data_IF_265416775248
#
_entry.id   IF_265416775248
#
_cell.length_a   1.000
_cell.length_b   1.000
_cell.length_c   1.000
_cell.angle_alpha   90.00
_cell.angle_beta   90.00
_cell.angle_gamma   90.00
#
_symmetry.space_group_name_H-M   'P 1'
#
loop_
_entity.id
_entity.type
_entity.pdbx_description
1 polymer ?
#
# COMPACT_ATOMS: atom_id res chain seq x y z
N UNK A 1 -7.86 11.29 28.53
CA UNK A 1 -8.81 9.82 27.68
C UNK A 1 -9.09 9.98 26.43
N UNK A 2 -10.36 11.30 26.42
CA UNK A 2 -11.05 11.47 25.38
C UNK A 2 -10.40 11.91 24.42
N UNK A 3 -9.47 12.78 24.27
CA UNK A 3 -8.48 13.69 23.05
C UNK A 3 -7.51 12.38 22.18
N UNK A 4 -7.06 11.48 23.23
CA UNK A 4 -6.05 10.40 22.69
C UNK A 4 -6.89 9.63 21.63
N UNK A 5 -8.63 9.12 21.99
CA UNK A 5 -9.26 8.23 21.52
C UNK A 5 -10.20 8.79 20.20
N UNK A 6 -9.93 10.41 19.72
CA UNK A 6 -10.53 10.99 19.30
C UNK A 6 -10.09 10.93 17.89
N UNK A 7 -8.47 11.39 18.49
CA UNK A 7 -7.38 11.42 17.85
C UNK A 7 -7.20 10.38 17.08
N UNK A 8 -7.11 8.53 17.62
CA UNK A 8 -7.44 7.34 17.13
C UNK A 8 -8.15 7.39 15.69
N UNK A 9 -9.70 7.55 16.62
CA UNK A 9 -11.05 7.65 15.51
C UNK A 9 -10.55 8.45 14.43
N UNK A 10 -10.02 9.32 14.38
CA UNK A 10 -9.91 10.50 13.18
C UNK A 10 -8.83 9.96 12.35
N UNK A 11 -8.02 9.80 12.68
CA UNK A 11 -6.71 9.05 12.56
C UNK A 11 -6.92 7.86 11.41
N UNK A 12 -7.89 6.87 12.44
CA UNK A 12 -8.64 5.75 11.00
C UNK A 12 -9.00 5.76 10.12
N UNK A 13 -9.82 7.28 10.39
CA UNK A 13 -10.92 7.75 9.21
C UNK A 13 -10.06 8.28 8.21
N UNK A 14 -8.41 9.32 8.11
CA UNK A 14 -8.03 9.57 7.60
C UNK A 14 -7.02 8.80 7.07
N UNK A 15 -6.85 7.71 7.67
CA UNK A 15 -6.02 6.49 6.53
C UNK A 15 -6.53 5.66 5.79
N UNK A 16 -7.94 5.44 6.28
CA UNK A 16 -8.77 5.20 5.37
C UNK A 16 -9.08 5.94 4.35
N UNK A 17 -9.40 6.95 4.22
CA UNK A 17 -9.51 8.20 3.31
C UNK A 17 -8.63 7.99 1.91
N UNK A 18 -7.37 8.32 2.83
CA UNK A 18 -5.79 8.18 1.67
C UNK A 18 -5.73 7.14 1.04
N UNK A 19 -6.11 5.74 1.79
CA UNK A 19 -6.33 4.40 0.78
C UNK A 19 -7.62 4.53 -0.61
N UNK A 20 -8.32 5.18 0.08
CA UNK A 20 -9.36 5.36 -0.93
C UNK A 20 -9.36 6.08 -1.88
N UNK A 21 -8.68 7.16 -1.91
CA UNK A 21 -8.31 7.98 -2.74
C UNK A 21 -7.12 7.80 -3.67
N UNK A 22 -5.94 6.64 -3.22
CA UNK A 22 -5.30 6.59 -3.70
C UNK A 22 -5.63 5.42 -5.22
N UNK A 23 -6.71 4.67 -5.08
CA UNK A 23 -7.00 3.86 -6.26
C UNK A 23 -8.41 4.10 -6.44
N UNK A 24 -9.23 4.99 -6.27
CA UNK A 24 -10.52 5.63 -6.59
C UNK A 24 -11.08 5.07 -8.10
N UNK A 25 -9.74 5.33 -8.86
CA UNK A 25 -9.97 5.53 -9.87
C UNK A 25 -9.75 4.40 -10.74
N UNK A 26 -9.07 2.91 -10.26
CA UNK A 26 -8.60 1.96 -10.57
C UNK A 26 -9.61 1.28 -10.99
N UNK A 27 -10.83 0.79 -10.52
CA UNK A 27 -11.97 0.36 -11.08
C UNK A 27 -12.66 0.74 -12.26
N UNK A 28 -12.24 1.72 -12.47
CA UNK A 28 -13.52 2.48 -13.46
C UNK A 28 -12.37 3.54 -14.43
N UNK A 29 -11.21 3.37 -14.77
CA UNK A 29 -10.22 3.76 -15.32
C UNK A 29 -10.36 4.73 -16.27
N UNK A 30 -10.53 3.96 -17.25
CA UNK A 30 -10.95 3.70 -18.61
C UNK A 30 -12.78 5.01 -18.70
N UNK A 31 -13.64 4.56 -17.85
CA UNK A 31 -14.59 5.70 -17.61
C UNK A 31 -14.13 6.91 -17.46
N UNK A 32 -13.23 7.23 -16.48
CA UNK A 32 -12.69 8.31 -16.04
C UNK A 32 -11.61 9.58 -16.89
N UNK A 33 -11.04 8.29 -17.94
CA UNK A 33 -10.57 8.80 -19.01
C UNK A 33 -11.52 9.10 -20.00
N UNK A 34 -12.25 8.83 -20.45
CA UNK A 34 -13.49 9.22 -21.59
C UNK A 34 -13.81 10.28 -21.25
N UNK A 35 -14.54 10.58 -19.52
CA UNK A 35 -14.92 12.10 -18.74
C UNK A 35 -14.14 12.82 -19.15
N UNK A 36 -12.88 12.84 -19.04
CA UNK A 36 -12.19 13.82 -18.78
C UNK A 36 -10.91 14.24 -19.95
N UNK A 37 -11.54 13.56 -21.28
CA UNK A 37 -10.86 13.32 -22.36
C UNK A 37 -9.04 13.14 -22.49
N UNK A 38 -8.68 12.16 -21.30
CA UNK A 38 -7.15 11.76 -21.80
C UNK A 38 -7.09 10.20 -21.74
N UNK A 39 -6.15 9.93 -22.05
CA UNK A 39 -5.67 8.66 -21.99
C UNK A 39 -6.00 7.89 -20.68
N UNK A 40 -5.92 6.33 -20.94
CA UNK A 40 -5.82 5.52 -19.32
C UNK A 40 -4.53 5.89 -19.19
N UNK A 41 -3.48 5.45 -20.01
CA UNK A 41 -2.10 6.19 -19.00
C UNK A 41 -2.30 7.10 -17.57
N UNK A 42 -2.93 8.49 -18.27
CA UNK A 42 -2.97 9.59 -17.79
C UNK A 42 -3.95 9.60 -16.31
N UNK A 43 -4.95 8.35 -16.66
CA UNK A 43 -5.53 8.47 -14.93
C UNK A 43 -4.74 7.09 -14.40
N UNK A 44 -4.06 6.71 -14.83
CA UNK A 44 -3.23 6.00 -14.41
C UNK A 44 -2.16 6.29 -13.52
N UNK A 45 -1.64 7.62 -13.53
CA UNK A 45 -0.59 8.33 -13.12
C UNK A 45 -1.16 8.99 -12.53
N UNK A 46 -2.53 8.96 -11.57
CA UNK A 46 -3.37 9.46 -10.42
C UNK A 46 -3.12 8.40 -9.38
N UNK A 47 -2.85 6.79 -9.61
CA UNK A 47 -2.44 6.09 -8.97
C UNK A 47 -0.68 6.03 -8.22
N UNK A 48 -0.29 6.46 -9.90
CA UNK A 48 1.40 5.60 -9.21
C UNK A 48 1.34 7.24 -8.91
N UNK A 49 1.04 8.52 -8.63
CA UNK A 49 1.82 9.51 -7.69
C UNK A 49 1.97 8.78 -6.23
N UNK A 50 1.45 8.22 -5.40
CA UNK A 50 1.52 8.21 -4.01
C UNK A 50 2.43 7.25 -3.99
N UNK A 51 2.69 6.27 -4.59
CA UNK A 51 4.49 6.16 -4.37
C UNK A 51 5.41 6.66 -4.35
N UNK A 52 5.32 7.34 -5.52
CA UNK A 52 6.62 8.40 -5.96
C UNK A 52 6.79 9.30 -4.76
N UNK A 53 5.28 9.79 -4.43
CA UNK A 53 5.35 11.08 -3.27
C UNK A 53 5.87 10.20 -1.72
N UNK A 54 5.40 8.83 -1.52
CA UNK A 54 5.65 8.20 -0.63
C UNK A 54 7.17 8.15 -0.30
N UNK A 55 7.64 8.14 -2.08
CA UNK A 55 9.61 7.34 -2.07
C UNK A 55 10.60 8.72 -1.90
N UNK A 56 9.81 9.44 -1.99
CA UNK A 56 10.24 11.57 -1.71
C UNK A 56 10.28 11.80 -0.47
N UNK A 57 9.14 11.44 -0.28
CA UNK A 57 8.83 12.49 1.22
C UNK A 57 8.74 11.65 2.59
N UNK A 58 8.93 10.08 2.64
CA UNK A 58 8.93 9.61 4.11
C UNK A 58 10.05 9.65 4.69
N UNK A 59 11.17 9.95 4.27
CA UNK A 59 12.40 10.52 5.36
C UNK A 59 12.35 12.05 5.47
N UNK A 60 11.85 12.58 4.42
CA UNK A 60 11.62 14.09 5.50
C UNK A 60 10.46 14.40 6.17
N UNK A 61 9.36 13.73 6.23
CA UNK A 61 8.52 13.63 6.50
C UNK A 61 8.45 12.78 7.66
N UNK A 62 9.57 11.80 8.23
CA UNK A 62 9.54 11.11 9.49
C UNK A 62 10.63 12.35 10.08
N UNK A 63 11.32 12.84 9.78
CA UNK A 63 12.17 13.75 10.18
C UNK A 63 11.43 15.10 10.59
N UNK A 64 10.26 15.63 10.26
CA UNK A 64 9.38 16.62 10.64
C UNK A 64 8.35 16.28 11.43
N UNK A 65 7.98 15.10 11.81
CA UNK A 65 6.79 14.22 12.79
C UNK A 65 8.11 14.20 14.21
N UNK A 66 9.43 13.88 13.93
CA UNK A 66 10.64 14.06 14.75
C UNK A 66 10.22 15.25 15.67
N UNK A 67 10.22 16.32 14.82
CA UNK A 67 10.34 17.77 15.92
C UNK A 67 9.02 18.31 16.03
N UNK A 68 8.49 18.23 15.63
CA UNK A 68 6.72 18.81 16.31
C UNK A 68 5.99 17.43 15.61
N UNK A 69 5.53 16.64 16.35
CA UNK A 69 4.68 15.41 16.07
C UNK A 69 3.02 15.99 15.72
N UNK A 70 2.71 17.08 16.71
CA UNK A 70 1.25 17.31 16.38
C UNK A 70 0.95 17.77 15.08
N UNK A 71 1.63 18.91 14.69
CA UNK A 71 1.48 19.70 13.80
C UNK A 71 1.89 19.24 12.84
N UNK A 72 2.48 18.30 12.29
CA UNK A 72 3.17 17.58 11.08
C UNK A 72 2.32 16.60 10.92
N UNK A 73 1.53 15.58 11.91
CA UNK A 73 0.51 15.15 11.73
C UNK A 73 -1.10 15.60 11.26
N UNK A 74 -1.13 16.71 11.73
CA UNK A 74 -2.36 17.59 11.42
C UNK A 74 -1.99 18.10 10.14
N UNK A 75 -0.48 18.73 9.86
CA UNK A 75 -0.80 19.25 8.13
C UNK A 75 -1.11 17.92 7.46
N UNK A 76 -0.60 16.80 7.20
CA UNK A 76 -0.97 15.51 6.52
C UNK A 76 -2.24 14.96 6.61
N UNK A 77 -2.95 15.43 7.56
CA UNK A 77 -4.15 15.20 8.03
C UNK A 77 -5.16 16.16 6.96
N UNK A 78 -5.14 17.82 7.12
CA UNK A 78 -5.45 18.33 6.40
C UNK A 78 -6.12 18.38 4.98
N UNK A 79 -4.74 17.78 4.47
CA UNK A 79 -3.97 17.67 2.73
C UNK A 79 -4.65 16.11 2.88
N UNK A 80 -4.68 15.41 3.60
CA UNK A 80 -5.42 14.19 3.05
C UNK A 80 -7.15 14.58 2.65
N UNK A 81 -7.98 15.25 3.62
CA UNK A 81 -9.09 15.72 4.19
C UNK A 81 -9.77 16.84 2.60
N UNK A 82 -8.49 17.64 2.38
CA UNK A 82 -9.45 18.73 1.38
C UNK A 82 -9.10 17.43 0.24
N UNK A 83 -8.27 16.48 -0.11
CA UNK A 83 -8.10 16.13 -1.29
C UNK A 83 -9.47 14.55 -1.27
N UNK A 84 -9.71 14.61 -0.22
CA UNK A 84 -11.02 13.59 -0.05
C UNK A 84 -11.91 13.97 -0.02
N UNK A 85 -12.36 15.73 0.48
CA UNK A 85 -13.63 16.44 0.62
C UNK A 85 -13.65 17.21 -0.90
N UNK A 86 -12.98 18.03 -1.28
CA UNK A 86 -13.15 19.10 -2.39
C UNK A 86 -13.47 18.46 -3.97
N UNK A 87 -12.82 17.41 -4.02
CA UNK A 87 -12.57 16.85 -5.37
C UNK A 87 -14.09 16.11 -5.74
N UNK A 88 -15.14 16.70 -5.50
CA UNK A 88 -16.40 16.16 -5.57
C UNK A 88 -17.00 17.42 -6.43
N UNK A 89 -16.29 18.75 -5.76
CA UNK A 89 -16.80 19.86 -6.91
C UNK A 89 -16.31 20.24 -8.41
N UNK A 90 -15.31 19.39 -8.55
CA UNK A 90 -14.71 19.52 -10.03
C UNK A 90 -14.59 17.80 -10.94
N UNK A 91 -15.28 17.38 -10.90
CA UNK A 91 -15.21 15.78 -11.39
C UNK A 91 -14.83 15.58 -12.52
N UNK A 92 -14.95 16.39 -13.46
CA UNK A 92 -15.09 15.94 -14.67
C UNK A 92 -13.41 16.90 -15.23
N UNK A 93 -12.93 17.89 -14.49
CA UNK A 93 -11.87 18.14 -15.08
C UNK A 93 -10.40 17.67 -14.90
N UNK A 94 -9.82 16.93 -15.33
CA UNK A 94 -8.13 16.24 -15.35
C UNK A 94 -7.42 16.70 -14.20
N UNK A 95 -7.48 18.15 -14.64
CA UNK A 95 -6.43 18.98 -14.20
C UNK A 95 -6.39 19.19 -12.65
N UNK A 96 -7.99 19.27 -12.04
CA UNK A 96 -8.60 19.19 -10.85
C UNK A 96 -8.34 17.94 -10.15
N UNK A 97 -8.60 17.00 -10.81
CA UNK A 97 -8.70 15.63 -10.65
C UNK A 97 -7.11 15.25 -10.05
N UNK A 98 -6.19 15.81 -10.93
CA UNK A 98 -4.58 15.17 -10.55
C UNK A 98 -4.24 16.20 -9.33
N UNK A 99 -4.40 17.50 -9.27
CA UNK A 99 -4.71 19.10 -8.40
C UNK A 99 -5.12 17.85 -6.66
N UNK A 100 -6.06 17.78 -6.59
CA UNK A 100 -6.96 16.66 -5.50
C UNK A 100 -5.97 15.50 -5.45
N UNK A 101 -5.33 14.45 -5.88
CA UNK A 101 -5.03 13.27 -6.26
C UNK A 101 -3.54 13.99 -5.25
N UNK A 102 -2.90 14.98 -5.84
CA UNK A 102 -1.39 15.30 -5.36
C UNK A 102 -1.39 15.29 -3.85
N UNK A 103 -2.15 16.43 -3.85
CA UNK A 103 -2.71 16.34 -2.13
C UNK A 103 -2.69 15.99 -0.92
N UNK A 104 -3.12 14.33 -1.63
CA UNK A 104 -3.36 12.62 -0.64
C UNK A 104 -2.36 11.89 -0.56
N UNK A 105 -1.46 12.10 -2.27
CA UNK A 105 -0.55 11.62 -1.60
C UNK A 105 0.69 12.32 -1.24
N UNK A 106 0.95 13.79 -1.20
CA UNK A 106 1.67 14.46 -0.24
C UNK A 106 1.10 14.33 1.29
N UNK A 107 -0.10 14.31 1.41
CA UNK A 107 -0.52 14.17 2.82
C UNK A 107 -0.19 12.74 3.06
N UNK A 108 -0.44 11.49 2.28
CA UNK A 108 0.06 9.90 3.01
C UNK A 108 0.67 9.91 3.97
N UNK A 109 2.22 10.55 3.50
CA UNK A 109 3.53 9.88 4.37
C UNK A 109 3.53 10.34 5.91
N UNK A 110 2.29 11.55 5.95
CA UNK A 110 2.66 12.01 7.18
C UNK A 110 1.89 11.32 8.42
N UNK A 111 0.66 10.82 7.71
CA UNK A 111 -0.19 9.79 8.69
C UNK A 111 0.29 8.50 8.53
N UNK A 112 0.97 7.99 7.58
CA UNK A 112 1.79 6.16 7.81
C UNK A 112 2.84 6.02 8.59
N UNK A 113 3.60 7.06 8.58
CA UNK A 113 4.70 7.11 9.03
C UNK A 113 4.54 7.19 10.53
N UNK A 114 3.33 8.08 10.89
CA UNK A 114 2.61 8.40 12.08
C UNK A 114 2.47 6.99 13.24
N UNK A 115 1.90 5.96 12.42
CA UNK A 115 1.76 5.11 13.50
C UNK A 115 2.30 4.72 14.38
N UNK A 116 3.57 4.46 14.21
CA UNK A 116 4.06 3.44 15.66
C UNK A 116 4.43 4.85 16.49
N UNK A 117 5.13 5.96 15.70
CA UNK A 117 5.50 7.02 16.75
C UNK A 117 3.80 7.27 17.73
N UNK A 118 3.04 7.20 16.68
CA UNK A 118 1.53 8.14 18.16
C UNK A 118 1.31 6.77 18.68
N UNK A 119 1.34 5.40 18.42
CA UNK A 119 1.24 4.48 19.38
C UNK A 119 2.13 3.82 20.39
N UNK A 120 3.44 4.16 20.59
CA UNK A 120 4.56 4.38 21.50
C UNK A 120 4.30 5.62 22.30
N UNK A 121 3.54 6.70 21.95
CA UNK A 121 3.44 7.95 22.75
C UNK A 121 2.44 7.57 23.56
N UNK A 122 0.83 7.54 22.82
CA UNK A 122 -0.28 7.65 23.22
C UNK A 122 -0.81 6.45 23.60
N UNK A 123 -0.55 4.93 22.72
CA UNK A 123 -0.82 4.16 23.50
C UNK A 123 0.06 2.93 23.88
N UNK A 124 0.83 3.01 24.80
CA UNK A 124 2.14 2.32 25.03
C UNK A 124 1.62 0.93 25.85
N UNK A 125 0.68 0.59 26.31
CA UNK A 125 0.49 -0.61 26.96
C UNK A 125 -0.67 -1.09 25.75
N UNK A 126 -0.90 -0.66 24.67
CA UNK A 126 -1.69 -1.26 23.54
C UNK A 126 -1.20 -1.03 22.30
N UNK A 127 0.15 -0.52 21.77
CA UNK A 127 1.23 -0.02 21.23
C UNK A 127 0.59 -1.21 19.88
N UNK A 128 1.13 -2.50 20.41
CA UNK A 128 0.42 -3.41 18.88
C UNK A 128 -0.90 -3.23 18.33
N UNK A 129 -1.98 -3.30 19.23
CA UNK A 129 -3.13 -3.53 18.70
C UNK A 129 -3.30 -1.90 18.25
N UNK A 130 -2.76 -0.73 18.90
CA UNK A 130 -3.08 0.67 17.77
C UNK A 130 -2.35 0.68 16.28
N UNK A 131 -1.51 0.00 16.42
CA UNK A 131 -0.76 0.05 14.69
C UNK A 131 -1.94 -0.84 14.04
N UNK A 132 -1.99 -2.10 14.70
CA UNK A 132 -3.08 -3.49 13.96
C UNK A 132 -4.36 -2.59 13.17
N UNK A 133 -4.86 -1.99 14.25
CA UNK A 133 -6.09 -0.96 13.24
C UNK A 133 -5.72 0.12 12.48
N UNK A 134 -4.50 0.33 12.76
CA UNK A 134 -4.31 1.72 11.77
C UNK A 134 -3.89 1.02 10.55
N UNK A 135 -3.31 -0.33 10.27
CA UNK A 135 -3.09 -0.53 9.46
C UNK A 135 -4.05 -1.33 9.03
N UNK A 136 -5.39 -1.87 9.39
CA UNK A 136 -6.40 -2.87 9.18
C UNK A 136 -7.49 -1.49 7.91
N UNK A 137 -7.24 -0.67 8.68
CA UNK A 137 -7.58 0.44 8.55
C UNK A 137 -7.13 1.20 6.67
N UNK A 138 -5.51 1.00 6.14
CA UNK A 138 -5.32 0.97 5.35
C UNK A 138 -5.97 0.33 4.28
N UNK A 139 -5.86 -1.26 4.47
CA UNK A 139 -6.64 -2.39 3.64
C UNK A 139 -7.72 -2.15 3.56
N UNK A 140 -8.77 -1.34 4.63
CA UNK A 140 -10.22 -1.16 4.54
C UNK A 140 -10.67 0.21 3.36
N UNK A 141 -9.86 1.22 3.40
CA UNK A 141 -9.92 1.76 2.42
C UNK A 141 -9.60 1.51 1.40
N UNK A 142 -8.64 0.99 0.97
CA UNK A 142 -8.12 0.12 -1.10
C UNK A 142 -9.37 -0.65 -1.23
N UNK A 143 -10.04 -1.77 -0.42
CA UNK A 143 -10.95 -2.80 -0.35
C UNK A 143 -12.48 -1.87 -0.61
N UNK A 144 -12.64 -1.28 0.09
CA UNK A 144 -13.83 -0.21 -0.11
C UNK A 144 -13.80 0.30 -1.07
N UNK A 145 -12.61 1.18 -1.79
CA UNK A 145 -12.78 2.21 -3.11
C UNK A 145 -12.87 1.10 -5.05
N UNK A 146 -11.93 -0.16 -4.39
CA UNK A 146 -11.82 -1.06 -5.37
C UNK A 146 -13.12 -2.00 -5.47
N UNK A 147 -13.72 -2.53 -4.50
CA UNK A 147 -14.82 -3.07 -4.29
C UNK A 147 -16.55 -2.44 -5.01
N UNK A 148 -16.04 -0.90 -4.07
CA UNK A 148 -17.68 -0.50 -4.40
C UNK A 148 -17.49 0.90 -5.59
N UNK A 149 -16.17 1.28 -5.87
CA UNK A 149 -16.04 2.34 -7.17
C UNK A 149 -16.61 2.24 -8.21
N UNK A 150 -17.12 0.95 -8.84
CA UNK A 150 -17.51 1.03 -9.78
C UNK A 150 -19.20 0.68 -9.50
N UNK A 151 -19.79 0.62 -9.06
CA UNK A 151 -20.88 0.04 -8.09
C UNK A 151 -21.46 1.19 -8.29
N UNK A 152 -20.96 2.57 -7.27
CA UNK A 152 -21.23 3.78 -7.16
C UNK A 152 -21.02 4.96 -8.29
N UNK A 153 -20.18 4.29 -9.21
CA UNK A 153 -19.98 5.65 -10.52
C UNK A 153 -21.36 5.03 -12.02
N UNK A 154 -22.11 3.60 -11.50
CA UNK A 154 -22.89 3.34 -12.14
C UNK A 154 -24.30 3.82 -11.70
N UNK A 155 -24.01 4.20 -10.45
CA UNK A 155 -25.04 5.09 -9.78
C UNK A 155 -25.63 6.39 -10.11
N UNK A 156 -24.44 7.12 -9.97
CA UNK A 156 -24.65 8.32 -10.73
C UNK A 156 -23.11 9.37 -11.19
N UNK A 157 -22.14 8.46 -12.05
CA UNK A 157 -21.20 8.92 -12.22
C UNK A 157 -19.91 9.13 -11.04
N UNK A 158 -19.15 10.06 -11.32
CA UNK A 158 -17.58 10.37 -10.33
C UNK A 158 -18.49 11.21 -9.33
N UNK A 159 -19.49 11.80 -9.17
CA UNK A 159 -19.96 12.48 -7.98
C UNK A 159 -20.31 11.66 -6.74
N UNK A 160 -21.09 10.79 -7.43
CA UNK A 160 -21.85 9.38 -6.51
C UNK A 160 -20.25 8.44 -5.73
N UNK A 161 -19.41 8.52 -7.07
CA UNK A 161 -18.11 7.85 -6.12
C UNK A 161 -17.54 8.72 -5.26
N UNK A 162 -16.86 9.58 -5.17
CA UNK A 162 -16.57 11.20 -4.55
C UNK A 162 -17.25 11.15 -2.94
N UNK A 163 -18.96 10.84 -3.11
CA UNK A 163 -19.53 11.52 -1.56
C UNK A 163 -19.32 10.86 -0.57
N UNK A 164 -19.54 9.31 -0.52
CA UNK A 164 -18.94 8.75 0.73
C UNK A 164 -17.38 9.28 0.96
N UNK A 165 -16.35 9.31 0.43
CA UNK A 165 -14.88 9.54 0.76
C UNK A 165 -15.10 11.41 1.21
N UNK A 166 -16.13 12.25 0.64
CA UNK A 166 -15.98 13.15 0.70
C UNK A 166 -16.78 13.58 2.15
N UNK A 167 -17.40 12.73 2.46
CA UNK A 167 -18.36 12.15 3.96
C UNK A 167 -17.17 12.17 5.09
N UNK A 168 -16.64 10.73 4.92
CA UNK A 168 -15.81 10.38 5.88
C UNK A 168 -14.34 11.53 6.14
N UNK A 169 -14.31 12.03 4.99
CA UNK A 169 -13.03 13.22 5.07
C UNK A 169 -13.55 14.06 5.96
N UNK A 170 -14.75 15.16 6.22
CA UNK A 170 -15.27 15.75 6.96
C UNK A 170 -15.59 14.85 8.44
N UNK A 171 -15.70 13.87 8.41
CA UNK A 171 -16.12 13.52 9.78
C UNK A 171 -14.45 12.79 10.34
N UNK A 172 -14.17 12.32 9.86
CA UNK A 172 -12.28 12.43 9.78
C UNK A 172 -11.90 13.23 10.36
N UNK A 173 -11.50 14.66 9.75
CA UNK A 173 -11.15 15.58 9.94
C UNK A 173 -11.58 16.42 11.59
N UNK A 174 -12.44 16.38 11.60
CA UNK A 174 -13.43 16.84 12.69
C UNK A 174 -12.91 16.68 14.11
N UNK A 175 -13.17 14.36 13.75
CA UNK A 175 -12.93 13.62 15.19
C UNK A 175 -10.94 14.35 15.82
N UNK A 176 -10.28 14.37 14.19
CA UNK A 176 -9.28 14.13 14.65
C UNK A 176 -8.28 15.54 15.21
N UNK A 177 -8.82 16.58 14.30
CA UNK A 177 -8.64 18.07 14.88
C UNK A 177 -9.18 18.12 16.10
N UNK A 178 -10.22 18.25 16.74
CA UNK A 178 -11.24 18.20 18.09
C UNK A 178 -10.20 17.47 18.80
N UNK A 179 -9.40 16.21 18.28
CA UNK A 179 -8.68 15.22 19.37
C UNK A 179 -7.31 15.87 19.70
N UNK A 180 -6.69 15.77 18.36
CA UNK A 180 -5.34 16.56 18.92
C UNK A 180 -4.61 17.45 18.92
N UNK A 181 -6.05 18.60 19.48
CA UNK A 181 -5.51 19.98 20.07
C UNK A 181 -5.58 19.24 21.74
N UNK A 182 -6.60 18.58 22.01
CA UNK A 182 -5.97 18.35 23.63
C UNK A 182 -5.16 16.78 23.88
N UNK A 183 -4.19 16.50 22.82
CA UNK A 183 -3.17 15.37 23.34
C UNK A 183 -2.05 16.59 24.09
N UNK A 184 -1.40 16.13 24.66
CA UNK A 184 0.05 16.03 25.07
C UNK A 184 1.10 16.16 24.21
N UNK A 185 1.83 17.13 24.18
CA UNK A 185 3.33 17.20 23.38
C UNK A 185 3.78 16.23 23.79
N UNK A 186 4.61 15.45 22.07
CA UNK A 186 6.05 14.45 22.41
C UNK A 186 7.11 15.58 22.65
N UNK A 187 7.98 14.91 23.57
CA UNK A 187 9.47 15.09 23.60
C UNK A 187 10.41 15.10 22.50
N UNK A 188 10.83 15.87 22.02
CA UNK A 188 11.65 15.30 20.67
C UNK A 188 13.21 13.96 21.20
N UNK A 189 12.67 13.15 20.40
CA UNK A 189 13.87 11.92 20.86
C UNK A 189 15.31 12.81 20.25
N UNK A 190 16.63 12.07 21.18
CA UNK A 190 17.73 12.78 20.31
C UNK A 190 18.23 11.98 18.97
N UNK A 191 18.86 12.80 18.02
CA UNK A 191 19.22 12.85 16.70
C UNK A 191 19.92 11.83 16.56
N UNK A 192 19.27 10.37 16.22
CA UNK A 192 20.44 9.34 15.73
C UNK A 192 20.64 9.87 14.31
N UNK A 193 21.80 9.53 13.88
CA UNK A 193 22.20 10.12 12.52
C UNK A 193 21.43 9.28 11.33
N UNK A 194 20.87 9.59 10.78
CA UNK A 194 19.94 8.71 9.90
C UNK A 194 21.08 8.18 8.63
N UNK A 195 22.06 9.16 8.48
CA UNK A 195 23.13 8.94 7.30
C UNK A 195 24.03 7.78 8.11
N UNK A 196 24.64 7.77 9.33
CA UNK A 196 25.26 6.78 9.02
C UNK A 196 23.88 5.20 9.68
N UNK A 197 23.27 5.64 9.99
CA UNK A 197 22.51 3.91 9.89
C UNK A 197 21.73 3.69 8.90
N UNK A 198 21.30 4.60 7.95
CA UNK A 198 21.01 4.17 6.32
C UNK A 198 22.79 3.38 5.81
N UNK A 199 23.66 4.12 5.76
CA UNK A 199 25.14 3.60 5.43
C UNK A 199 25.27 2.34 5.81
N UNK A 200 24.75 2.16 6.84
CA UNK A 200 24.82 0.33 7.30
C UNK A 200 23.92 -0.21 6.79
N UNK A 201 22.53 0.21 6.76
CA UNK A 201 21.35 -0.45 5.73
C UNK A 201 21.94 -0.68 4.42
N UNK A 202 22.50 -0.17 3.47
CA UNK A 202 22.83 -0.10 2.26
C UNK A 202 24.01 -1.00 2.26
N UNK A 203 24.86 -1.50 3.03
CA UNK A 203 25.96 -2.55 3.04
C UNK A 203 25.42 -3.92 3.36
N UNK A 204 23.87 -4.12 4.00
CA UNK A 204 23.96 -5.46 4.06
C UNK A 204 22.99 -6.16 3.10
N UNK A 205 23.72 -6.85 2.75
CA UNK A 205 23.27 -7.97 1.30
C UNK A 205 21.86 -8.34 1.58
N UNK A 206 21.32 -9.23 2.58
CA UNK A 206 20.24 -9.92 3.00
C UNK A 206 18.93 -8.57 2.82
N UNK A 207 19.40 -7.24 3.32
CA UNK A 207 18.11 -6.20 3.29
C UNK A 207 18.30 -6.13 1.99
N UNK A 208 18.98 -6.18 0.74
CA UNK A 208 19.05 -5.91 -0.39
C UNK A 208 18.01 -6.98 -0.95
N UNK A 209 17.94 -7.99 -0.67
CA UNK A 209 17.45 -9.36 -1.56
C UNK A 209 16.03 -9.15 -0.99
N UNK A 210 15.81 -8.88 0.17
CA UNK A 210 14.24 -9.08 0.88
C UNK A 210 13.97 -7.74 0.28
N UNK A 211 14.66 -6.66 0.33
CA UNK A 211 14.10 -5.55 -0.12
C UNK A 211 13.37 -5.67 -1.89
N UNK A 212 14.27 -6.69 -2.64
CA UNK A 212 14.13 -6.83 -4.24
C UNK A 212 13.01 -7.60 -4.07
N UNK A 213 12.72 -8.84 -3.30
CA UNK A 213 11.54 -10.02 -3.15
C UNK A 213 10.42 -8.81 -2.46
N UNK A 214 9.84 -8.08 -1.68
CA UNK A 214 9.70 -7.97 -1.48
C UNK A 214 8.87 -6.49 -2.07
N UNK A 215 9.45 -5.89 -3.19
CA UNK A 215 9.82 -4.82 -4.37
C UNK A 215 8.86 -5.30 -5.67
N UNK A 216 9.24 -6.49 -6.03
CA UNK A 216 8.57 -7.37 -6.93
C UNK A 216 7.67 -7.84 -6.79
N UNK A 217 6.57 -8.08 -5.35
CA UNK A 217 5.63 -8.72 -4.73
C UNK A 217 4.61 -6.95 -4.54
N UNK A 218 4.87 -5.85 -3.93
CA UNK A 218 4.37 -4.86 -3.99
C UNK A 218 4.29 -4.08 -5.43
N UNK A 219 5.33 -4.60 -6.69
CA UNK A 219 4.81 -4.01 -7.71
C UNK A 219 3.90 -4.71 -8.62
N UNK A 220 3.95 -5.89 -8.92
CA UNK A 220 2.82 -6.93 -9.07
C UNK A 220 1.28 -6.40 -8.32
N UNK A 221 1.81 -6.22 -7.22
CA UNK A 221 -0.27 -6.09 -6.31
C UNK A 221 -0.09 -4.45 -7.10
N UNK A 222 0.77 -3.33 -6.88
CA UNK A 222 0.34 -2.23 -7.03
C UNK A 222 -0.07 -2.38 -8.81
N UNK A 223 0.73 -3.20 -9.46
CA UNK A 223 0.20 -3.13 -11.22
C UNK A 223 -1.55 -3.57 -11.24
N UNK A 224 -1.71 -4.88 -10.42
CA UNK A 224 -2.86 -5.14 -10.17
C UNK A 224 -4.31 -4.02 -9.93
N UNK A 225 -4.03 -3.21 -8.99
CA UNK A 225 -4.81 -2.39 -8.55
C UNK A 225 -4.39 -0.92 -9.20
N UNK A 226 -4.08 -0.81 -10.16
CA UNK A 226 -3.78 0.24 -10.99
C UNK A 226 -4.31 -0.25 -12.26
N UNK A 227 -3.90 -0.93 -13.27
CA UNK A 227 -3.98 -1.50 -14.52
C UNK A 227 -4.82 -2.69 -14.62
N UNK A 228 -5.38 -3.69 -13.86
CA UNK A 228 -6.47 -4.02 -13.89
C UNK A 228 -7.72 -3.81 -14.86
N UNK A 229 -8.39 -2.89 -14.61
CA UNK A 229 -9.84 -2.49 -15.24
C UNK A 229 -9.35 -2.36 -16.79
N UNK A 230 -8.24 -1.36 -16.98
CA UNK A 230 -8.13 -1.30 -18.67
C UNK A 230 -7.63 -2.33 -19.37
N UNK A 231 -6.56 -3.17 -18.50
CA UNK A 231 -5.96 -4.69 -19.40
C UNK A 231 -7.78 -5.37 -19.60
N UNK A 232 -8.82 -6.00 -18.47
CA UNK A 232 -9.53 -6.40 -19.10
C UNK A 232 -10.79 -5.73 -19.88
N UNK A 233 -10.48 -4.51 -19.86
CA UNK A 233 -11.62 -3.80 -20.60
C UNK A 233 -11.29 -4.50 -22.16
N UNK A 234 -10.09 -4.83 -22.29
CA UNK A 234 -9.68 -5.11 -24.21
C UNK A 234 -10.23 -6.29 -24.10
N UNK A 235 -11.06 -6.66 -23.41
CA UNK A 235 -11.65 -8.38 -23.19
C UNK A 235 -13.01 -8.10 -23.07
N UNK A 236 -13.37 -6.81 -22.78
CA UNK A 236 -14.59 -7.00 -22.50
C UNK A 236 -15.30 -7.35 -20.94
N UNK A 237 -13.89 -7.09 -20.19
CA UNK A 237 -14.58 -7.50 -18.89
C UNK A 237 -13.86 -6.91 -17.68
N UNK A 238 -13.72 -5.28 -18.00
CA UNK A 238 -13.20 -4.20 -17.38
C UNK A 238 -14.06 -4.11 -16.16
N UNK A 239 -15.67 -4.55 -15.91
CA UNK A 239 -15.99 -4.01 -14.58
C UNK A 239 -15.63 -5.13 -13.56
N UNK A 240 -15.08 -6.24 -13.73
CA UNK A 240 -14.70 -7.50 -12.56
C UNK A 240 -13.40 -7.40 -11.68
N UNK A 241 -12.26 -6.25 -12.79
CA UNK A 241 -11.13 -5.75 -12.27
C UNK A 241 -11.25 -5.53 -10.37
N UNK A 242 -12.15 -4.57 -10.34
CA UNK A 242 -12.22 -3.74 -8.88
C UNK A 242 -12.74 -4.71 -8.22
N UNK A 243 -13.66 -5.55 -8.02
CA UNK A 243 -13.86 -6.45 -7.21
C UNK A 243 -13.02 -8.16 -6.92
N UNK A 244 -12.21 -8.33 -7.94
CA UNK A 244 -11.44 -9.15 -7.85
C UNK A 244 -10.23 -9.04 -7.62
N UNK A 245 -9.45 -8.00 -7.52
CA UNK A 245 -8.74 -7.13 -6.52
C UNK A 245 -9.04 -7.14 -4.96
N UNK A 246 -10.24 -6.54 -4.72
CA UNK A 246 -10.59 -6.47 -3.79
C UNK A 246 -10.96 -7.60 -2.90
N UNK A 247 -11.49 -8.81 -3.64
CA UNK A 247 -11.28 -10.17 -3.05
C UNK A 247 -10.00 -10.73 -2.46
N UNK A 248 -8.89 -10.40 -3.97
CA UNK A 248 -7.64 -10.55 -3.51
C UNK A 248 -6.94 -10.28 -2.01
N UNK A 249 -7.08 -8.84 -1.75
CA UNK A 249 -7.11 -8.02 -0.26
C UNK A 249 -7.80 -9.07 0.66
N UNK A 250 -8.85 -9.08 0.29
CA UNK A 250 -9.70 -9.77 1.64
C UNK A 250 -9.00 -11.25 1.49
N UNK A 251 -8.73 -11.96 0.79
CA UNK A 251 -8.41 -13.24 1.02
C UNK A 251 -6.84 -13.39 1.71
N UNK A 252 -6.09 -12.35 1.25
CA UNK A 252 -4.73 -12.00 1.60
C UNK A 252 -5.06 -11.72 2.96
N UNK A 253 -5.77 -10.98 3.34
CA UNK A 253 -5.95 -10.73 4.98
C UNK A 253 -5.79 -11.35 6.00
N UNK A 254 -6.91 -12.87 5.27
CA UNK A 254 -7.23 -13.90 5.67
C UNK A 254 -6.09 -14.76 5.71
N UNK A 255 -5.16 -14.57 4.97
CA UNK A 255 -3.96 -15.34 4.52
C UNK A 255 -3.12 -14.81 5.90
N UNK A 256 -2.68 -13.58 5.87
CA UNK A 256 -1.89 -13.10 7.02
C UNK A 256 -2.42 -13.28 8.73
N UNK A 257 -3.62 -13.39 8.95
CA UNK A 257 -3.85 -14.27 10.11
C UNK A 257 -3.42 -15.65 10.56
N UNK A 258 -3.76 -16.48 9.43
CA UNK A 258 -3.47 -17.83 9.44
C UNK A 258 -1.80 -18.06 9.24
N UNK A 259 -1.38 -17.95 8.16
CA UNK A 259 0.06 -18.42 7.83
C UNK A 259 1.46 -18.08 8.42
N UNK A 260 2.22 -16.71 9.41
CA UNK A 260 3.12 -16.22 9.07
C UNK A 260 2.81 -17.06 10.96
N UNK A 261 2.32 -17.36 11.87
CA UNK A 261 2.32 -17.87 13.09
C UNK A 261 2.76 -19.46 12.73
N UNK A 262 2.28 -20.32 11.79
CA UNK A 262 2.50 -21.38 11.19
C UNK A 262 4.34 -21.97 10.93
N UNK A 263 4.14 -20.90 9.74
CA UNK A 263 5.80 -20.86 8.61
C UNK A 263 6.72 -19.92 10.05
N UNK A 264 6.72 -18.45 11.01
CA UNK A 264 7.97 -18.40 11.80
C UNK A 264 7.95 -19.43 13.16
N UNK A 265 6.85 -19.82 13.59
CA UNK A 265 7.54 -21.32 14.65
C UNK A 265 8.19 -22.78 14.09
N UNK A 266 8.22 -22.68 12.82
CA UNK A 266 9.29 -23.96 12.17
C UNK A 266 10.28 -23.54 11.69
N UNK A 267 10.62 -22.21 11.49
CA UNK A 267 11.98 -21.53 11.32
C UNK A 267 11.64 -22.09 9.59
N UNK A 268 10.59 -21.61 9.17
CA UNK A 268 10.21 -22.06 6.97
C UNK A 268 10.03 -21.01 6.47
N UNK A 269 11.05 -19.82 6.69
CA UNK A 269 10.64 -18.20 6.01
C UNK A 269 10.89 -18.54 4.62
N UNK A 270 12.77 -19.13 4.40
CA UNK A 270 13.04 -19.01 3.57
C UNK A 270 12.57 -20.04 1.85
N UNK A 271 12.04 -20.88 3.13
CA UNK A 271 11.31 -22.07 2.11
C UNK A 271 9.92 -21.79 2.00
N UNK A 272 9.00 -20.70 2.48
CA UNK A 272 7.58 -20.37 2.24
C UNK A 272 8.25 -18.94 1.41
N UNK A 273 8.56 -18.20 1.36
CA UNK A 273 8.98 -16.89 0.49
C UNK A 273 9.53 -17.68 -0.80
N UNK A 274 10.27 -18.58 -1.15
CA UNK A 274 9.92 -19.65 -2.42
C UNK A 274 8.95 -20.11 -2.97
N UNK A 275 8.05 -20.90 -1.85
CA UNK A 275 6.72 -21.86 -2.32
C UNK A 275 5.94 -20.49 -2.70
N UNK A 276 5.60 -19.19 -2.36
CA UNK A 276 4.69 -18.26 -2.74
C UNK A 276 5.28 -17.34 -3.83
N UNK A 277 6.68 -17.25 -4.25
CA UNK A 277 7.08 -16.62 -5.71
C UNK A 277 6.66 -17.56 -6.52
N UNK A 278 7.15 -18.71 -6.31
CA UNK A 278 6.44 -19.84 -7.32
C UNK A 278 5.52 -20.45 -7.73
N UNK A 279 4.60 -20.23 -6.66
CA UNK A 279 2.75 -20.38 -6.77
C UNK A 279 2.46 -19.16 -7.61
N UNK A 280 2.95 -18.00 -6.83
CA UNK A 280 2.34 -16.90 -8.12
C UNK A 280 2.88 -16.54 -8.92
N UNK A 281 4.21 -16.75 -9.49
CA UNK A 281 4.29 -17.38 -10.91
C UNK A 281 4.02 -18.03 -11.81
N UNK A 282 3.85 -18.92 -11.80
CA UNK A 282 2.25 -19.95 -12.07
C UNK A 282 1.15 -19.41 -12.08
N UNK A 283 0.93 -18.74 -11.37
CA UNK A 283 -1.03 -18.03 -11.67
C UNK A 283 -0.41 -17.38 -12.79
N UNK A 284 0.08 -16.34 -12.53
CA UNK A 284 0.32 -15.28 -13.62
C UNK A 284 0.50 -15.69 -15.22
N UNK A 285 1.21 -16.67 -15.26
CA UNK A 285 1.48 -17.60 -16.29
C UNK A 285 0.24 -18.20 -16.91
N UNK A 286 -0.35 -18.79 -16.09
CA UNK A 286 -1.84 -19.52 -16.05
C UNK A 286 -3.05 -18.18 -16.61
N UNK A 287 -2.86 -17.22 -15.94
CA UNK A 287 -4.18 -16.28 -16.39
C UNK A 287 -3.23 -15.36 -17.60
N UNK A 288 -2.40 -15.47 -18.19
CA UNK A 288 -1.57 -15.12 -19.28
C UNK A 288 -2.67 -16.20 -20.69
N UNK A 289 -2.44 -17.28 -20.25
CA UNK A 289 -2.98 -17.96 -21.54
C UNK A 289 -4.26 -18.87 -20.84
N UNK A 290 -5.31 -18.25 -19.95
CA UNK A 290 -6.77 -18.79 -19.72
C UNK A 290 -7.32 -17.67 -19.00
N UNK A 291 -7.59 -16.25 -19.35
CA UNK A 291 -7.86 -15.47 -18.50
C UNK A 291 -9.37 -15.57 -18.89
N UNK A 292 -10.31 -15.89 -17.89
CA UNK A 292 -12.06 -15.78 -17.98
C UNK A 292 -12.39 -15.19 -16.74
N UNK A 293 -13.91 -14.94 -16.28
CA UNK A 293 -14.21 -14.63 -15.75
C UNK A 293 -14.22 -15.43 -14.25
N UNK A 294 -14.04 -17.07 -14.14
CA UNK A 294 -14.05 -17.73 -13.58
C UNK A 294 -12.50 -17.63 -12.80
N UNK A 295 -11.49 -17.63 -13.80
CA UNK A 295 -9.92 -18.07 -13.35
C UNK A 295 -9.68 -16.61 -12.72
N UNK A 296 -10.03 -15.63 -13.36
CA UNK A 296 -9.57 -14.12 -12.05
C UNK A 296 -10.45 -14.11 -10.67
N UNK A 297 -11.74 -15.26 -10.30
CA UNK A 297 -12.13 -15.07 -9.72
C UNK A 297 -11.71 -15.71 -9.02
N UNK A 298 -10.93 -17.16 -9.05
CA UNK A 298 -10.25 -17.97 -8.37
C UNK A 298 -8.67 -17.77 -8.01
N UNK A 299 -7.92 -17.35 -9.10
CA UNK A 299 -6.45 -17.48 -8.96
C UNK A 299 -5.96 -16.34 -8.47
N UNK A 300 -6.52 -15.04 -8.58
CA UNK A 300 -6.00 -13.63 -8.22
C UNK A 300 -6.53 -13.89 -6.74
N UNK A 301 -7.05 -14.15 -6.02
CA UNK A 301 -7.95 -14.04 -4.46
C UNK A 301 -6.71 -15.22 -3.77
N UNK A 302 -6.54 -16.37 -4.78
CA UNK A 302 -5.54 -17.10 -4.13
C UNK A 302 -4.34 -16.86 -4.03
N UNK A 303 -3.81 -16.13 -4.96
CA UNK A 303 -2.66 -15.18 -5.09
C UNK A 303 -2.02 -14.43 -4.08
N UNK A 304 -3.56 -13.63 -3.67
CA UNK A 304 -3.54 -12.52 -2.48
C UNK A 304 -3.36 -13.67 -1.23
N UNK A 305 -4.15 -14.43 -1.10
CA UNK A 305 -4.11 -15.27 0.50
C UNK A 305 -2.66 -15.62 0.34
N UNK A 306 -2.02 -16.36 -0.85
CA UNK A 306 -0.19 -16.69 0.19
C UNK A 306 0.51 -15.66 -0.50
N UNK A 307 0.17 -14.45 -1.10
CA UNK A 307 1.55 -13.39 -1.19
C UNK A 307 1.80 -12.33 0.02
N UNK A 308 0.29 -11.98 1.00
CA UNK A 308 0.42 -10.99 1.58
C UNK A 308 0.76 -11.50 3.03
N UNK A 309 0.74 -12.92 3.45
CA UNK A 309 1.59 -12.98 4.58
C UNK A 309 3.07 -12.80 4.22
N UNK A 310 3.69 -13.09 2.84
CA UNK A 310 5.08 -12.83 3.10
C UNK A 310 5.54 -11.68 3.81
N UNK A 311 5.10 -10.53 3.60
CA UNK A 311 5.31 -9.14 4.14
C UNK A 311 5.70 -9.36 5.85
N UNK A 312 4.13 -9.88 6.57
CA UNK A 312 5.04 -10.31 7.71
C UNK A 312 6.29 -10.78 8.23
N UNK A 313 6.06 -12.00 7.36
CA UNK A 313 7.13 -13.18 7.68
C UNK A 313 8.52 -12.65 7.36
N UNK A 314 8.34 -11.68 6.47
CA UNK A 314 9.56 -10.87 5.95
C UNK A 314 10.17 -9.95 7.09
N UNK A 315 9.32 -9.15 7.65
CA UNK A 315 9.30 -8.21 8.60
C UNK A 315 9.72 -9.20 9.99
N UNK A 316 9.19 -10.88 10.48
CA UNK A 316 9.69 -10.90 11.88
C UNK A 316 11.10 -11.54 11.31
N UNK A 317 11.50 -11.62 10.21
CA UNK A 317 12.59 -12.32 9.43
C UNK A 317 13.83 -11.38 9.98
N UNK A 318 13.03 -10.06 9.66
CA UNK A 318 14.43 -8.70 10.35
C UNK A 318 14.18 -8.78 11.96
N UNK A 319 13.23 -8.76 12.40
CA UNK A 319 13.03 -8.91 13.63
C UNK A 319 14.02 -9.42 14.37
N UNK A 320 14.14 -11.12 14.01
CA UNK A 320 14.96 -12.04 14.47
C UNK A 320 16.43 -12.23 14.72
N UNK A 321 16.65 -11.51 13.42
CA UNK A 321 18.41 -11.40 12.64
C UNK A 321 19.14 -10.19 12.62
N UNK A 322 18.17 -8.97 13.14
CA UNK A 322 18.51 -8.13 13.58
C UNK A 322 19.02 -7.41 14.91
N UNK A 323 19.52 -6.30 15.58
CA UNK A 323 19.43 -5.91 16.67
C UNK A 323 18.56 -5.12 16.95
N UNK A 324 17.99 -4.91 18.14
CA UNK A 324 16.21 -4.10 18.43
C UNK A 324 16.55 -2.63 17.85
N UNK A 325 18.26 -2.21 17.80
CA UNK A 325 18.36 -0.98 17.69
C UNK A 325 18.03 -0.51 16.39
N UNK A 326 18.51 -1.39 15.25
CA UNK A 326 18.55 -1.28 13.79
C UNK A 326 17.48 -1.91 13.30
N UNK A 327 16.51 -2.79 13.75
CA UNK A 327 15.44 -3.34 13.20
C UNK A 327 14.75 -2.11 12.72
N UNK A 328 14.52 -1.09 12.95
CA UNK A 328 13.32 0.22 12.24
C UNK A 328 14.47 0.68 10.94
N UNK A 329 16.08 0.60 11.26
CA UNK A 329 16.24 1.24 9.58
C UNK A 329 16.33 -0.14 8.50
N UNK A 330 16.50 -1.19 9.06
CA UNK A 330 16.03 -2.43 7.90
C UNK A 330 15.01 -2.45 7.36
N UNK A 331 13.81 -2.28 8.17
CA UNK A 331 12.34 -2.04 7.60
C UNK A 331 12.29 -0.75 7.00
N UNK A 332 13.05 0.16 7.34
CA UNK A 332 12.70 1.76 6.53
C UNK A 332 13.27 1.39 5.12
N UNK A 333 14.69 0.80 4.55
CA UNK A 333 15.56 0.87 3.78
C UNK A 333 14.62 0.01 2.76
N UNK A 334 14.05 -1.24 3.33
CA UNK A 334 13.61 -2.30 2.49
C UNK A 334 12.09 -1.43 2.09
N UNK A 335 11.40 -1.20 2.91
CA UNK A 335 10.27 0.07 2.31
C UNK A 335 10.42 1.03 1.38
N UNK A 336 11.74 1.68 1.15
CA UNK A 336 12.30 2.89 0.54
C UNK A 336 12.75 1.80 -0.83
N UNK A 337 13.10 0.46 -0.71
CA UNK A 337 13.91 -0.36 -2.32
C UNK A 337 12.55 -0.85 -2.68
N UNK A 338 11.40 -1.25 -2.19
CA UNK A 338 10.33 -2.08 -2.72
C UNK A 338 9.28 -0.65 -3.46
N UNK A 339 9.56 0.45 -2.78
CA UNK A 339 8.80 1.44 -3.19
C UNK A 339 9.71 2.42 -4.63
N UNK A 340 10.67 1.75 -4.95
CA UNK A 340 11.41 1.95 -6.20
C UNK A 340 10.85 1.02 -7.15
N UNK A 341 11.07 -0.26 -6.92
CA UNK A 341 10.33 -1.43 -7.56
C UNK A 341 9.04 -0.96 -8.16
N UNK A 342 7.88 -0.76 -6.93
CA UNK A 342 6.35 -0.31 -7.27
C UNK A 342 6.39 0.51 -8.30
N UNK A 343 7.12 1.38 -7.84
CA UNK A 343 6.82 2.79 -9.06
C UNK A 343 7.59 2.61 -10.52
N UNK A 344 8.56 2.03 -9.93
CA UNK A 344 9.33 1.83 -12.04
C UNK A 344 8.75 0.63 -12.52
N UNK A 345 7.99 -0.42 -11.77
CA UNK A 345 7.05 -1.46 -12.92
C UNK A 345 5.62 -1.33 -13.04
N UNK A 346 5.19 -0.26 -12.14
CA UNK A 346 4.04 -0.05 -12.37
C UNK A 346 3.76 1.15 -13.39
N UNK A 347 5.02 1.81 -14.06
CA UNK A 347 4.91 2.92 -14.99
C UNK A 347 5.41 1.84 -16.18
N UNK A 348 6.27 1.34 -16.04
CA UNK A 348 6.91 0.14 -17.01
C UNK A 348 5.30 -0.96 -17.80
N UNK A 349 4.99 -1.08 -16.83
CA UNK A 349 3.29 -2.20 -17.17
C UNK A 349 2.49 -1.05 -18.32
N UNK A 350 3.08 -0.19 -18.62
CA UNK A 350 1.97 0.52 -19.49
C UNK A 350 2.20 0.64 -20.96
N UNK A 351 3.44 -0.21 -21.02
CA UNK A 351 3.86 -0.76 -22.48
C UNK A 351 3.23 -2.49 -22.80
N UNK A 352 2.54 -2.40 -22.03
CA UNK A 352 1.73 -4.06 -21.91
C UNK A 352 0.43 -3.85 -21.41
N UNK A 353 -0.23 -2.67 -21.49
CA UNK A 353 -1.83 -2.94 -20.81
C UNK A 353 -3.00 -2.97 -21.96
N UNK A 354 -2.66 -3.21 -23.43
CA UNK A 354 -2.74 -3.40 -24.25
C UNK A 354 -3.38 -4.52 -24.94
N UNK A 355 -3.00 -5.81 -23.76
CA UNK A 355 -2.78 -7.45 -24.03
C UNK A 355 -3.00 -7.72 -22.84
N UNK A 356 -3.88 -8.77 -22.53
CA UNK A 356 -3.82 -9.52 -20.90
C UNK A 356 -3.25 -10.27 -20.92
N UNK A 357 -2.39 -11.05 -22.09
CA UNK A 357 -1.60 -11.74 -22.33
C UNK A 357 0.14 -11.30 -21.99
N UNK A 358 0.32 -10.13 -22.34
CA UNK A 358 1.22 -9.68 -22.18
C UNK A 358 1.19 -9.21 -20.68
N UNK A 359 0.17 -8.31 -20.25
CA UNK A 359 0.56 -8.16 -18.91
C UNK A 359 0.93 -8.83 -18.17
N UNK A 360 -0.09 -10.16 -17.81
CA UNK A 360 -0.19 -11.34 -16.68
C UNK A 360 1.45 -11.76 -17.08
N UNK A 361 2.02 -12.12 -18.45
CA UNK A 361 3.66 -12.48 -18.60
C UNK A 361 4.60 -11.29 -18.03
N UNK A 362 4.09 -9.82 -18.29
CA UNK A 362 4.64 -9.03 -17.24
C UNK A 362 5.05 -9.02 -16.28
N UNK A 363 3.99 -9.44 -15.29
CA UNK A 363 3.36 -9.37 -13.84
C UNK A 363 4.44 -10.87 -13.79
N UNK A 364 4.45 -11.99 -14.51
CA UNK A 364 4.48 -13.05 -14.20
C UNK A 364 6.58 -13.07 -14.03
N UNK A 365 6.87 -12.39 -15.15
CA UNK A 365 8.61 -11.62 -15.17
C UNK A 365 9.01 -10.92 -13.69
N UNK A 366 8.03 -10.29 -13.66
CA UNK A 366 8.47 -9.54 -11.97
C UNK A 366 8.18 -10.71 -10.91
N UNK A 367 7.44 -11.52 -11.08
CA UNK A 367 7.45 -12.68 -9.58
C UNK A 367 8.69 -13.72 -9.89
N UNK A 368 9.11 -13.99 -11.05
CA UNK A 368 9.84 -15.09 -11.32
C UNK A 368 11.30 -14.42 -10.93
N UNK A 369 11.40 -12.91 -11.46
CA UNK A 369 12.92 -12.05 -10.56
C UNK A 369 13.06 -12.41 -8.94
N UNK A 370 11.65 -12.19 -8.38
CA UNK A 370 11.46 -12.68 -6.56
C UNK A 370 11.89 -14.50 -6.37
N UNK A 371 11.15 -15.12 -7.29
CA UNK A 371 11.74 -16.37 -7.13
C UNK A 371 13.56 -16.77 -7.95
N UNK A 372 14.06 -15.70 -8.38
CA UNK A 372 15.94 -16.23 -8.41
C UNK A 372 16.47 -15.53 -6.72
N UNK A 373 16.07 -14.30 -6.76
CA UNK A 373 15.84 -13.90 -5.54
C UNK A 373 15.93 -14.37 -4.26
N UNK A 374 15.26 -15.01 -3.93
CA UNK A 374 14.79 -16.22 -2.97
C UNK A 374 16.17 -17.44 -2.87
N UNK A 375 16.94 -17.47 -3.65
CA UNK A 375 17.96 -18.55 -3.89
C UNK A 375 18.94 -17.99 -3.07
N UNK A 376 18.87 -16.23 -3.38
CA UNK A 376 20.35 -15.87 -2.38
C UNK A 376 19.95 -15.95 -0.96
N UNK A 377 18.60 -16.04 -0.41
CA UNK A 377 18.45 -15.80 1.12
C UNK A 377 19.02 -17.50 1.53
N UNK A 378 19.66 -17.14 3.10
CA UNK A 378 19.97 -17.87 3.70
C UNK A 378 19.40 -18.88 4.12
N UNK A 379 19.29 -20.17 4.27
CA UNK A 379 18.31 -21.13 4.86
C UNK A 379 18.33 -20.17 6.81
N UNK A 380 17.45 -20.29 7.22
CA UNK A 380 17.11 -20.04 8.34
C UNK A 380 17.69 -20.23 9.40
N UNK A 381 17.79 -22.00 9.89
CA UNK A 381 19.25 -22.47 10.74
C UNK A 381 20.97 -22.13 10.93
N UNK A 382 21.00 -21.22 9.87
CA UNK A 382 22.50 -20.81 9.41
C UNK A 382 22.50 -19.46 9.53
N UNK A 383 21.83 -18.45 10.27
CA UNK A 383 22.17 -17.06 10.34
C UNK A 383 22.54 -16.80 12.10
N UNK A 384 22.16 -17.84 13.23
CA UNK A 384 22.43 -17.79 14.47
C UNK A 384 23.74 -17.65 14.43
N UNK A 385 24.92 -17.79 13.79
CA UNK A 385 25.94 -17.69 13.90
C UNK A 385 27.12 -16.54 13.18
N UNK A 386 26.37 -15.40 13.09
CA UNK A 386 27.08 -14.22 12.46
C UNK A 386 26.94 -12.75 13.68
#
# INVERSE_FOLDING_TARGET
MKSRFLTLIGLILIVFVSQDIWVTYSPILTNVAHITGVSDGSIGLLAIIYPIFFLILTIPVGILLDKNFKLWLAVGSVLTFASGAFRIFAPHTYVWLFGFQMLGAIGQPFSLNAFALFASTYYEKRKTMTISLLSFSVYLGTIFSLAAGEYFYNLGGLHTVFLPTAIISVVGIVLFLVGILGLEGRKPEENVSIYREMKYAVRQKNLWVLGVILGLGVAAYDNLSTWLQPVMQTIGMGQVAGTVVALTLILGLIGILIIPNAITKRDLRTIYLRFVATVVFLIFVALAFAASKITLYVLLPMSGFVMLPAYPIIMEWISKFYAKSRQGIATGFMAFVSRIFSVVFTLSALVVIASVAYYFLFLAALILGAVLFTWFLPRDKRVVSA
#
